data_IF_201942756821
#
_entry.id   IF_201942756821
#
_cell.length_a   1.000
_cell.length_b   1.000
_cell.length_c   1.000
_cell.angle_alpha   90.00
_cell.angle_beta   90.00
_cell.angle_gamma   90.00
#
_symmetry.space_group_name_H-M   'P 1'
#
loop_
_entity.id
_entity.type
_entity.pdbx_description
1 polymer ?
#
# COMPACT_ATOMS: atom_id res chain seq x y z
N UNK A 1 -21.39 5.32 9.71
CA UNK A 1 -20.23 5.26 10.65
C UNK A 1 -18.85 6.15 9.99
N UNK A 2 -18.22 6.56 11.01
CA UNK A 2 -16.81 7.39 10.67
C UNK A 2 -15.65 6.83 10.46
N UNK A 3 -14.61 7.27 9.64
CA UNK A 3 -13.60 6.70 9.20
C UNK A 3 -12.33 6.20 10.30
N UNK A 4 -12.58 6.84 11.23
CA UNK A 4 -11.53 6.17 12.74
C UNK A 4 -12.08 4.89 13.41
N UNK A 5 -14.00 4.90 12.72
CA UNK A 5 -14.55 3.36 13.74
C UNK A 5 -14.09 2.80 12.35
N UNK A 6 -14.00 3.17 10.93
CA UNK A 6 -13.57 2.19 9.49
C UNK A 6 -12.50 1.48 9.97
N UNK A 7 -11.28 2.26 10.19
CA UNK A 7 -9.88 2.15 9.89
C UNK A 7 -9.41 1.37 11.60
N UNK A 8 -10.53 1.35 12.94
CA UNK A 8 -10.48 1.00 13.68
C UNK A 8 -10.71 -0.68 14.01
N UNK A 9 -11.91 -0.79 12.78
CA UNK A 9 -12.65 -2.20 13.26
C UNK A 9 -11.55 -3.29 12.47
N UNK A 10 -11.03 -2.82 11.39
CA UNK A 10 -10.20 -3.22 10.09
C UNK A 10 -9.23 -3.63 11.18
N UNK A 11 -8.27 -2.33 11.84
CA UNK A 11 -7.27 -2.74 12.36
C UNK A 11 -7.21 -3.93 13.64
N UNK A 12 -8.32 -4.05 14.24
CA UNK A 12 -8.85 -4.57 15.33
C UNK A 12 -9.38 -6.07 14.74
N UNK A 13 -9.64 -6.51 13.68
CA UNK A 13 -9.57 -7.74 12.96
C UNK A 13 -8.54 -8.13 12.25
N UNK A 14 -7.43 -7.52 11.90
CA UNK A 14 -6.01 -7.89 11.77
C UNK A 14 -5.46 -8.50 12.91
N UNK A 15 -5.54 -7.90 14.04
CA UNK A 15 -4.97 -7.77 15.44
C UNK A 15 -5.48 -9.42 15.85
N UNK A 16 -6.85 -9.52 15.88
CA UNK A 16 -7.26 -10.57 16.07
C UNK A 16 -6.78 -12.03 15.12
N UNK A 17 -7.00 -11.56 14.17
CA UNK A 17 -6.04 -12.63 13.14
C UNK A 17 -4.98 -13.06 13.20
N UNK A 18 -4.00 -11.92 13.73
CA UNK A 18 -2.81 -12.11 13.86
C UNK A 18 -2.34 -13.05 15.58
N UNK A 19 -3.17 -12.73 16.32
CA UNK A 19 -3.51 -13.13 17.72
C UNK A 19 -3.66 -14.79 17.24
N UNK A 20 -4.73 -15.09 16.90
CA UNK A 20 -5.47 -16.62 16.31
C UNK A 20 -3.87 -16.99 15.83
N UNK A 21 -2.99 -16.94 14.38
CA UNK A 21 -2.23 -17.48 13.80
C UNK A 21 -1.01 -17.50 14.96
N UNK A 22 -0.29 -16.32 15.85
CA UNK A 22 0.27 -16.91 17.13
C UNK A 22 0.14 -17.74 17.82
N UNK A 23 -1.00 -18.00 17.96
CA UNK A 23 -1.45 -19.14 18.90
C UNK A 23 -1.56 -20.79 18.43
N UNK A 24 -2.01 -20.46 16.79
CA UNK A 24 -1.76 -21.99 16.05
C UNK A 24 -0.09 -21.78 15.94
N UNK A 25 0.44 -21.13 16.13
CA UNK A 25 2.02 -21.46 15.41
C UNK A 25 2.84 -22.05 16.84
N UNK A 26 1.97 -21.25 18.13
CA UNK A 26 2.83 -21.99 18.91
C UNK A 26 2.23 -23.54 19.72
N UNK A 27 1.18 -23.74 19.16
CA UNK A 27 0.95 -24.74 19.76
C UNK A 27 1.42 -25.83 18.29
N UNK A 28 2.00 -25.61 17.23
CA UNK A 28 2.49 -26.39 16.76
C UNK A 28 4.14 -26.57 17.22
N UNK A 29 4.09 -25.68 17.14
CA UNK A 29 5.94 -25.75 17.81
C UNK A 29 6.44 -26.77 19.28
N UNK A 30 4.97 -26.63 20.15
CA UNK A 30 4.76 -26.62 21.23
C UNK A 30 4.82 -28.29 21.01
N UNK A 31 3.58 -28.53 20.04
CA UNK A 31 3.56 -30.43 19.96
C UNK A 31 4.62 -30.68 18.77
N UNK A 32 5.06 -30.31 18.39
CA UNK A 32 6.45 -31.17 17.24
C UNK A 32 7.65 -30.95 18.38
N UNK A 33 7.77 -30.04 19.19
CA UNK A 33 8.55 -30.71 20.28
C UNK A 33 8.33 -31.60 21.16
N UNK A 34 7.23 -31.88 21.43
CA UNK A 34 6.52 -32.89 22.53
C UNK A 34 6.80 -34.20 21.46
N UNK A 35 6.32 -33.89 20.21
CA UNK A 35 6.51 -35.66 19.25
C UNK A 35 8.03 -36.02 19.45
N UNK A 36 9.12 -34.96 19.11
CA UNK A 36 10.50 -34.96 19.12
C UNK A 36 11.21 -35.71 20.90
N UNK A 37 10.59 -35.04 21.66
CA UNK A 37 10.96 -36.04 22.83
C UNK A 37 10.85 -37.19 23.05
N UNK A 38 8.84 -37.09 22.88
CA UNK A 38 8.61 -38.89 22.71
C UNK A 38 9.01 -39.28 21.99
N UNK A 39 9.98 -39.06 21.08
CA UNK A 39 10.53 -40.16 20.10
C UNK A 39 11.87 -40.40 20.58
N UNK A 40 12.79 -39.39 20.77
CA UNK A 40 14.17 -39.63 21.76
C UNK A 40 13.84 -40.48 22.77
N UNK A 41 13.15 -40.40 23.85
CA UNK A 41 12.47 -40.85 24.65
C UNK A 41 12.19 -42.71 24.52
N UNK A 42 11.60 -42.65 23.66
CA UNK A 42 11.55 -44.58 22.88
C UNK A 42 12.68 -44.88 22.56
N UNK A 43 13.84 -44.02 21.70
CA UNK A 43 14.69 -44.43 21.30
C UNK A 43 16.18 -45.03 21.85
N UNK A 44 15.64 -43.72 23.30
CA UNK A 44 16.90 -44.44 24.37
C UNK A 44 16.30 -45.88 24.98
N UNK A 45 14.84 -45.94 25.28
CA UNK A 45 14.58 -46.85 25.86
C UNK A 45 14.95 -48.61 25.03
N UNK A 46 14.30 -48.11 23.54
CA UNK A 46 14.71 -49.38 22.27
C UNK A 46 16.29 -49.53 23.04
N UNK A 47 17.24 -48.79 22.81
CA UNK A 47 18.66 -48.79 22.74
C UNK A 47 19.40 -49.53 23.80
N UNK A 48 18.60 -49.44 24.90
CA UNK A 48 19.01 -50.15 25.97
C UNK A 48 18.60 -51.97 26.23
N UNK A 49 17.74 -52.10 24.88
CA UNK A 49 17.50 -53.71 24.97
C UNK A 49 18.81 -54.12 23.81
N UNK A 50 19.01 -54.80 24.42
CA UNK A 50 20.62 -55.24 23.59
C UNK A 50 20.56 -56.14 22.18
N UNK A 51 19.30 -56.93 22.64
CA UNK A 51 19.05 -57.89 21.07
C UNK A 51 18.63 -56.65 19.92
N UNK A 52 17.55 -55.84 20.40
CA UNK A 52 17.89 -54.85 19.23
C UNK A 52 19.33 -54.38 18.75
N UNK A 53 19.77 -54.72 17.63
CA UNK A 53 21.31 -54.43 17.64
C UNK A 53 21.19 -52.59 16.69
N UNK A 54 19.99 -52.03 17.26
CA UNK A 54 20.65 -50.77 17.91
C UNK A 54 21.75 -50.20 18.07
N UNK A 55 22.30 -49.74 17.29
CA UNK A 55 24.16 -49.20 18.07
C UNK A 55 23.46 -47.91 19.12
N UNK A 56 24.40 -48.24 20.64
CA UNK A 56 23.99 -47.09 21.90
C UNK A 56 25.13 -46.77 21.02
N UNK A 57 24.63 -45.04 20.86
CA UNK A 57 25.47 -44.19 20.51
C UNK A 57 24.74 -43.14 21.67
N UNK A 58 25.64 -42.78 22.66
CA UNK A 58 25.24 -41.82 23.80
C UNK A 58 25.70 -40.63 23.96
N UNK A 59 26.48 -40.24 22.72
CA UNK A 59 26.61 -38.99 21.53
C UNK A 59 25.86 -38.41 21.43
N UNK A 60 25.13 -39.25 20.69
CA UNK A 60 24.37 -39.16 19.92
C UNK A 60 22.81 -38.64 20.64
N UNK A 61 22.61 -39.53 21.82
CA UNK A 61 21.61 -38.87 22.46
C UNK A 61 21.87 -38.01 23.28
N UNK A 62 23.12 -37.15 23.63
CA UNK A 62 23.43 -36.01 24.10
C UNK A 62 23.22 -35.30 23.61
N UNK A 63 23.63 -34.79 22.38
CA UNK A 63 23.56 -34.18 20.99
C UNK A 63 21.68 -33.83 21.13
N UNK A 64 21.40 -34.79 20.60
CA UNK A 64 19.36 -34.73 20.56
C UNK A 64 19.06 -34.15 22.14
N UNK A 65 19.21 -34.35 23.12
CA UNK A 65 18.65 -33.67 24.10
C UNK A 65 19.15 -31.85 24.30
N UNK A 66 20.55 -31.77 23.41
CA UNK A 66 21.10 -30.90 23.31
C UNK A 66 20.32 -29.42 22.64
N UNK A 67 20.21 -29.98 21.56
CA UNK A 67 19.33 -29.55 20.76
C UNK A 67 17.94 -29.56 20.91
N UNK A 68 17.47 -30.34 21.51
CA UNK A 68 16.05 -29.95 21.76
C UNK A 68 16.06 -28.74 22.95
N UNK A 69 16.97 -29.17 24.12
CA UNK A 69 16.44 -27.46 25.01
C UNK A 69 17.70 -26.46 23.84
N UNK A 70 18.33 -26.05 23.31
CA UNK A 70 18.86 -24.91 22.23
C UNK A 70 17.53 -24.71 21.70
N UNK A 71 16.96 -25.43 21.16
CA UNK A 71 15.47 -25.05 20.30
C UNK A 71 14.24 -24.37 21.29
N UNK A 72 13.90 -25.02 22.05
CA UNK A 72 13.57 -24.57 23.29
C UNK A 72 13.91 -22.67 23.43
N UNK A 73 15.00 -22.71 23.92
CA UNK A 73 15.81 -21.52 24.24
C UNK A 73 15.79 -20.57 23.41
N UNK A 74 16.34 -20.80 22.00
CA UNK A 74 15.98 -20.53 20.99
C UNK A 74 14.97 -19.54 20.71
N UNK A 75 13.42 -20.67 20.60
CA UNK A 75 12.25 -20.00 19.81
C UNK A 75 12.01 -18.81 21.51
N UNK A 76 12.32 -18.94 22.65
CA UNK A 76 12.07 -18.54 24.17
C UNK A 76 12.63 -16.86 23.96
N UNK A 77 13.75 -16.72 23.33
CA UNK A 77 14.61 -15.61 22.95
C UNK A 77 14.16 -15.07 21.94
N UNK A 78 13.56 -15.49 20.91
CA UNK A 78 12.99 -14.75 19.96
C UNK A 78 11.43 -14.22 20.03
N UNK A 79 10.70 -14.60 20.82
CA UNK A 79 9.35 -14.65 21.50
C UNK A 79 9.44 -13.52 22.62
N UNK A 80 10.81 -13.43 23.34
CA UNK A 80 10.82 -12.09 24.23
C UNK A 80 11.18 -10.89 23.51
N UNK A 81 12.64 -11.13 22.19
CA UNK A 81 12.57 -9.90 21.71
C UNK A 81 11.43 -9.70 20.62
N UNK A 82 10.65 -10.00 20.24
CA UNK A 82 9.32 -9.91 20.02
C UNK A 82 8.69 -9.13 20.44
N UNK A 83 8.32 -9.67 21.26
CA UNK A 83 7.50 -8.94 22.83
C UNK A 83 8.11 -7.03 22.99
N UNK A 84 9.22 -7.12 23.05
CA UNK A 84 10.09 -6.20 23.48
C UNK A 84 9.97 -5.11 22.00
N UNK A 85 9.78 -5.69 21.02
CA UNK A 85 9.96 -5.03 19.73
C UNK A 85 8.22 -4.42 19.83
N UNK A 86 7.34 -5.06 20.11
CA UNK A 86 6.10 -4.52 19.83
C UNK A 86 5.86 -3.61 20.97
N UNK A 87 6.11 -3.75 22.49
CA UNK A 87 6.35 -2.45 23.11
C UNK A 87 6.80 -1.44 22.88
N UNK A 88 7.90 -1.49 22.43
CA UNK A 88 8.94 -0.40 21.51
C UNK A 88 7.63 0.12 20.25
N UNK A 89 7.46 -0.75 19.66
CA UNK A 89 6.38 0.18 18.53
C UNK A 89 5.26 0.83 18.86
N UNK A 90 4.85 0.25 20.21
CA UNK A 90 3.29 1.00 20.97
C UNK A 90 3.58 2.22 21.25
N UNK A 91 4.80 2.27 22.04
CA UNK A 91 5.30 3.20 22.64
C UNK A 91 5.55 4.69 21.67
N UNK A 92 6.41 4.27 20.47
CA UNK A 92 7.05 5.02 19.68
C UNK A 92 5.48 5.57 18.69
N UNK A 93 4.73 4.88 18.81
CA UNK A 93 3.35 5.18 18.12
C UNK A 93 2.41 5.91 18.78
N UNK A 94 2.48 5.99 20.35
CA UNK A 94 1.24 6.68 20.60
C UNK A 94 2.97 8.15 21.55
N UNK A 95 3.99 7.99 20.91
CA UNK A 95 4.93 9.65 21.56
C UNK A 95 4.33 10.24 19.80
N UNK A 96 4.33 9.42 18.51
CA UNK A 96 4.18 9.88 17.48
C UNK A 96 3.00 10.74 17.57
N UNK A 97 1.50 10.08 17.90
CA UNK A 97 0.74 10.58 18.21
C UNK A 97 0.43 11.87 19.24
N UNK A 98 1.27 11.94 19.97
CA UNK A 98 1.07 12.82 21.23
C UNK A 98 1.99 14.15 19.91
N UNK A 99 2.96 14.07 19.60
CA UNK A 99 3.30 14.68 18.63
C UNK A 99 3.10 15.79 17.62
N UNK A 100 2.07 14.70 17.21
CA UNK A 100 0.88 15.03 15.92
C UNK A 100 -0.13 15.76 16.73
N UNK A 101 -0.44 16.12 17.65
CA UNK A 101 -1.45 16.32 18.70
C UNK A 101 -1.25 17.74 18.92
N UNK A 102 0.43 18.01 19.01
CA UNK A 102 0.61 18.89 19.20
C UNK A 102 0.86 19.71 17.97
N UNK A 103 1.36 19.43 16.76
CA UNK A 103 2.05 20.17 15.91
C UNK A 103 0.24 20.38 15.01
N UNK A 104 -0.61 19.81 15.27
CA UNK A 104 -1.84 19.94 15.14
C UNK A 104 -2.92 21.14 15.89
N UNK A 105 -2.01 21.10 17.48
CA UNK A 105 -2.59 22.17 18.36
C UNK A 105 -2.00 23.79 17.49
N UNK A 106 -0.68 23.64 17.22
CA UNK A 106 0.59 24.68 17.15
C UNK A 106 -0.32 25.24 15.26
N UNK A 107 -0.72 24.20 14.24
CA UNK A 107 -1.06 24.76 13.51
C UNK A 107 -2.40 25.30 13.79
N UNK A 108 -3.11 24.94 14.41
CA UNK A 108 -4.26 26.15 14.72
C UNK A 108 -4.58 27.19 15.52
N UNK A 109 -3.52 27.40 16.62
CA UNK A 109 -2.31 28.32 16.83
C UNK A 109 -2.29 29.81 16.33
N UNK A 110 -1.04 29.07 14.86
CA UNK A 110 -0.89 30.07 14.22
C UNK A 110 -1.79 30.36 12.95
N UNK A 111 -2.64 29.60 13.14
CA UNK A 111 -3.84 30.34 12.16
C UNK A 111 -4.37 31.15 12.17
N UNK A 112 -4.79 30.91 14.45
CA UNK A 112 -5.81 32.13 14.76
C UNK A 112 -5.00 33.14 15.12
N UNK A 113 -3.86 33.02 15.24
CA UNK A 113 -2.81 34.55 14.74
C UNK A 113 -2.80 35.60 13.77
N UNK A 114 -2.77 34.28 12.89
CA UNK A 114 -2.21 35.14 11.40
C UNK A 114 -4.05 35.59 11.02
N UNK A 115 -5.17 35.02 11.18
CA UNK A 115 -6.02 35.50 10.96
C UNK A 115 -6.64 37.11 11.98
N UNK A 116 -5.20 37.65 12.64
CA UNK A 116 -5.54 38.54 13.26
C UNK A 116 -4.65 39.68 12.90
N UNK A 117 -3.95 39.54 11.84
CA UNK A 117 -3.28 39.84 11.24
C UNK A 117 -3.58 40.62 9.99
N UNK A 118 -3.47 42.01 9.50
CA UNK A 118 -4.49 42.80 8.21
C UNK A 118 -3.71 42.41 7.31
N UNK A 119 -2.15 42.46 7.52
CA UNK A 119 -1.50 42.33 6.56
C UNK A 119 -1.56 40.40 5.65
N UNK A 120 -1.81 39.41 6.58
CA UNK A 120 -2.33 38.16 5.70
C UNK A 120 -3.95 38.39 5.33
N UNK A 121 -4.63 39.07 6.29
CA UNK A 121 -6.29 39.07 5.67
C UNK A 121 -6.27 39.79 3.86
N UNK A 122 -5.41 40.81 4.20
CA UNK A 122 -5.26 41.77 2.64
C UNK A 122 -4.78 40.57 1.27
N UNK A 123 -3.70 40.37 1.51
CA UNK A 123 -2.60 39.13 1.26
C UNK A 123 -3.79 37.71 0.53
N UNK A 124 -4.58 37.94 1.27
CA UNK A 124 -5.40 36.28 1.63
C UNK A 124 -6.73 36.71 0.32
N UNK A 125 -7.12 38.03 0.48
CA UNK A 125 -8.07 38.54 -0.22
C UNK A 125 -7.64 38.77 -1.91
N UNK A 126 -6.12 39.55 -2.02
CA UNK A 126 -5.74 39.19 -3.12
C UNK A 126 -5.55 37.89 -3.91
N UNK A 127 -5.34 37.26 -3.36
CA UNK A 127 -5.63 35.58 -3.73
C UNK A 127 -6.61 35.15 -4.09
N UNK A 128 -7.24 35.27 -3.11
CA UNK A 128 -8.68 35.29 -4.26
C UNK A 128 -8.92 35.81 -5.08
N UNK A 129 -9.40 36.95 -5.04
CA UNK A 129 -9.55 38.01 -6.36
C UNK A 129 -9.00 37.87 -7.75
N UNK A 130 -7.86 37.42 -7.59
CA UNK A 130 -6.40 37.34 -8.33
C UNK A 130 -7.23 35.62 -9.05
N UNK A 131 -7.32 34.83 -7.90
CA UNK A 131 -8.54 33.44 -8.58
C UNK A 131 -9.47 33.61 -9.34
N UNK A 132 -10.68 34.66 -8.73
CA UNK A 132 -11.61 34.34 -9.04
C UNK A 132 -11.73 34.89 -10.73
N UNK A 133 -10.96 35.89 -10.88
CA UNK A 133 -10.73 37.13 -12.40
C UNK A 133 -10.08 36.10 -13.24
N UNK A 134 -9.08 35.21 -12.69
CA UNK A 134 -8.51 33.95 -13.72
C UNK A 134 -9.43 32.78 -13.66
N UNK A 135 -10.38 32.41 -13.28
CA UNK A 135 -11.46 31.71 -13.56
C UNK A 135 -12.45 32.58 -14.40
N UNK A 136 -13.17 33.84 -14.14
CA UNK A 136 -13.76 35.00 -15.37
C UNK A 136 -12.93 34.51 -16.33
N UNK A 137 -12.02 35.17 -16.31
CA UNK A 137 -11.56 35.20 -17.71
C UNK A 137 -10.73 33.76 -18.68
N UNK A 138 -10.80 33.04 -17.91
CA UNK A 138 -10.42 31.51 -18.85
C UNK A 138 -11.53 31.10 -19.93
N UNK A 139 -12.36 31.05 -19.37
CA UNK A 139 -13.50 30.99 -20.44
C UNK A 139 -13.37 32.14 -21.80
N UNK A 140 -12.92 32.98 -21.83
CA UNK A 140 -12.77 33.72 -22.70
C UNK A 140 -11.11 33.63 -23.62
N UNK A 141 -10.33 33.43 -22.52
CA UNK A 141 -8.98 32.92 -23.01
C UNK A 141 -9.17 31.75 -23.98
N UNK A 142 -9.93 30.61 -23.28
CA UNK A 142 -10.69 29.26 -24.20
C UNK A 142 -11.18 29.77 -25.12
N UNK A 143 -12.28 30.55 -25.44
CA UNK A 143 -12.92 30.86 -27.06
C UNK A 143 -11.92 31.58 -27.85
N UNK A 144 -11.00 32.50 -27.50
CA UNK A 144 -9.83 33.17 -28.53
C UNK A 144 -9.06 31.92 -28.89
N UNK A 145 -8.14 31.16 -28.06
CA UNK A 145 -7.57 29.76 -28.44
C UNK A 145 -8.26 28.97 -29.34
N UNK A 146 -9.24 28.48 -28.96
CA UNK A 146 -10.25 27.66 -30.48
C UNK A 146 -10.59 28.23 -31.40
N UNK A 147 -10.45 29.58 -31.51
CA UNK A 147 -11.24 30.82 -32.52
C UNK A 147 -9.60 30.65 -33.56
N UNK A 148 -8.71 30.63 -32.68
CA UNK A 148 -7.39 30.48 -33.48
C UNK A 148 -6.57 29.56 -33.42
N UNK A 149 -6.81 28.74 -33.18
CA UNK A 149 -6.56 27.01 -33.63
C UNK A 149 -7.42 26.45 -34.78
N UNK A 150 -8.77 26.68 -34.98
CA UNK A 150 -10.19 26.48 -36.16
C UNK A 150 -9.62 27.52 -37.57
N UNK A 151 -9.23 28.40 -37.33
CA UNK A 151 -9.20 29.65 -38.47
C UNK A 151 -7.66 29.91 -38.94
N UNK A 152 -6.60 29.80 -38.06
CA UNK A 152 -5.01 29.56 -38.82
C UNK A 152 -5.21 27.92 -39.43
N UNK A 153 -5.56 27.25 -39.45
CA UNK A 153 -4.91 26.23 -40.31
C UNK A 153 -5.92 26.36 -42.04
N UNK A 154 -7.30 27.29 -41.99
CA UNK A 154 -7.61 27.82 -42.88
C UNK A 154 -7.03 28.10 -43.86
N UNK A 155 -6.22 29.22 -43.51
CA UNK A 155 -5.29 29.93 -44.32
C UNK A 155 -3.96 29.11 -44.70
N UNK A 156 -3.25 28.33 -44.24
CA UNK A 156 -2.25 27.30 -44.75
C UNK A 156 -2.85 26.37 -45.88
N UNK A 157 -4.77 25.75 -45.51
CA UNK A 157 -5.31 24.57 -46.39
C UNK A 157 -5.16 25.64 -47.82
N UNK A 158 -4.93 27.15 -48.25
CA UNK A 158 -4.96 27.65 -49.11
C UNK A 158 -3.85 27.46 -49.75
N UNK A 159 -3.67 26.58 -50.88
CA UNK A 159 -2.36 26.60 -51.73
C UNK A 159 -1.72 28.08 -52.54
N UNK A 160 -3.11 28.30 -52.98
CA UNK A 160 -2.59 29.72 -53.71
C UNK A 160 -1.88 30.55 -52.31
N UNK A 161 -2.31 31.09 -51.34
CA UNK A 161 -2.29 32.05 -51.09
C UNK A 161 -0.86 31.25 -49.72
N UNK A 162 -0.88 30.20 -49.56
CA UNK A 162 0.64 29.94 -48.71
C UNK A 162 1.43 29.81 -50.20
N UNK A 163 1.55 29.67 -51.23
CA UNK A 163 2.47 30.07 -52.42
C UNK A 163 3.17 30.90 -52.10
N UNK A 164 2.24 32.32 -52.50
CA UNK A 164 1.87 33.67 -52.15
C UNK A 164 2.91 34.26 -51.06
N UNK A 165 2.52 33.65 -50.08
CA UNK A 165 2.86 33.93 -48.92
C UNK A 165 4.61 33.20 -48.71
N UNK A 166 5.15 32.35 -49.36
CA UNK A 166 6.30 31.33 -48.98
C UNK A 166 7.23 32.02 -50.45
N UNK A 167 6.73 33.02 -51.23
CA UNK A 167 7.47 34.00 -51.93
C UNK A 167 7.56 35.41 -51.51
N UNK A 168 7.14 35.65 -50.16
CA UNK A 168 7.33 37.19 -49.56
C UNK A 168 6.74 37.85 -50.44
N UNK A 169 5.33 37.72 -51.29
CA UNK A 169 4.57 38.59 -52.44
C UNK A 169 4.26 39.51 -51.06
N UNK A 170 4.51 41.06 -51.63
CA UNK A 170 4.15 42.63 -51.13
C UNK A 170 5.14 42.69 -49.48
N UNK A 171 6.22 42.25 -49.31
CA UNK A 171 7.66 42.60 -48.71
C UNK A 171 8.21 43.15 -49.44
N UNK A 172 9.22 44.40 -49.09
CA UNK A 172 10.51 44.40 -49.65
C UNK A 172 11.16 43.42 -50.02
N UNK A 173 11.44 42.40 -49.99
CA UNK A 173 12.03 40.94 -49.98
C UNK A 173 11.64 40.58 -51.07
N UNK A 174 10.59 40.98 -51.78
CA UNK A 174 9.88 39.92 -52.86
C UNK A 174 10.85 40.82 -54.67
N UNK A 175 11.73 39.56 -54.51
CA UNK A 175 12.31 40.06 -55.96
C UNK A 175 12.06 39.18 -57.07
N UNK A 176 11.10 39.46 -58.01
CA UNK A 176 10.85 38.49 -59.24
C UNK A 176 10.81 39.56 -60.55
N UNK A 177 10.96 38.83 -61.57
CA UNK A 177 10.72 39.20 -62.79
C UNK A 177 9.17 39.79 -62.99
N UNK A 178 9.44 41.05 -63.96
CA UNK A 178 7.84 41.58 -64.39
C UNK A 178 6.94 40.50 -64.75
N UNK A 179 6.81 39.46 -65.46
CA UNK A 179 5.75 38.35 -65.91
C UNK A 179 5.32 37.50 -64.79
N UNK A 180 6.30 37.41 -63.79
CA UNK A 180 5.67 36.58 -62.68
C UNK A 180 5.24 37.52 -61.54
N UNK A 181 5.62 38.99 -61.51
CA UNK A 181 5.07 40.05 -60.43
C UNK A 181 3.46 40.01 -61.64
N UNK A 182 3.44 40.39 -62.17
CA UNK A 182 2.31 39.98 -62.95
C UNK A 182 0.89 38.73 -62.97
N UNK A 183 1.08 37.81 -62.72
CA UNK A 183 0.81 36.20 -62.56
C UNK A 183 0.21 36.49 -61.15
N UNK A 184 1.61 36.91 -60.12
CA UNK A 184 1.44 36.71 -58.95
C UNK A 184 0.28 38.29 -58.17
N UNK A 185 0.45 39.09 -59.01
CA UNK A 185 -1.03 39.80 -58.66
C UNK A 185 -2.51 39.69 -58.74
N UNK A 186 -2.35 38.97 -60.45
CA UNK A 186 -3.76 38.43 -60.41
C UNK A 186 -4.24 37.20 -59.40
N UNK A 187 -3.45 36.58 -59.15
CA UNK A 187 -3.29 35.20 -58.04
C UNK A 187 -3.86 36.02 -56.53
N UNK A 188 -2.82 37.21 -56.73
CA UNK A 188 -3.56 37.84 -55.07
C UNK A 188 -4.60 38.49 -55.00
N UNK A 189 -5.36 39.22 -56.05
CA UNK A 189 -6.24 39.46 -56.15
C UNK A 189 -7.71 38.45 -56.18
N UNK A 190 -7.25 37.29 -56.69
CA UNK A 190 -8.40 36.55 -56.76
C UNK A 190 -8.55 36.11 -55.15
N UNK A 191 -7.33 35.41 -54.33
CA UNK A 191 -7.58 35.02 -53.31
C UNK A 191 -7.72 36.01 -51.66
N UNK A 192 -8.32 37.33 -52.41
CA UNK A 192 -7.71 38.47 -51.48
C UNK A 192 -6.21 38.67 -50.08
N UNK A 193 -5.04 38.51 -50.91
CA UNK A 193 -4.07 38.49 -50.33
C UNK A 193 -3.83 39.37 -49.08
N UNK A 194 -4.04 40.51 -49.40
CA UNK A 194 -3.22 41.40 -48.88
C UNK A 194 -4.50 41.59 -47.44
N UNK A 195 -6.14 41.15 -47.84
CA UNK A 195 -7.03 41.19 -46.39
C UNK A 195 -6.39 39.40 -45.48
N UNK A 196 -6.16 38.67 -46.18
CA UNK A 196 -6.56 37.34 -45.78
C UNK A 196 -4.63 37.33 -44.69
N UNK A 197 -3.76 38.14 -45.34
CA UNK A 197 -2.84 38.22 -44.76
C UNK A 197 -2.72 39.31 -43.59
N UNK A 198 -3.48 40.03 -43.94
CA UNK A 198 -3.65 40.83 -42.58
C UNK A 198 -4.19 40.28 -41.11
N UNK A 199 -5.46 39.51 -41.33
CA UNK A 199 -6.10 38.77 -41.10
C UNK A 199 -5.48 37.44 -40.18
N UNK A 200 -4.16 36.92 -41.05
CA UNK A 200 -3.70 35.90 -40.02
C UNK A 200 -3.28 36.41 -39.17
N UNK A 201 -2.12 37.80 -39.35
CA UNK A 201 -1.42 38.49 -38.70
C UNK A 201 -1.80 38.63 -37.17
N UNK A 202 -3.04 39.25 -38.15
CA UNK A 202 -3.91 39.78 -36.55
C UNK A 202 -4.14 38.53 -35.78
N UNK A 203 -4.85 37.53 -36.55
CA UNK A 203 -4.66 36.11 -34.95
C UNK A 203 -3.77 35.18 -34.51
N UNK A 204 -2.42 35.69 -34.88
CA UNK A 204 -1.36 35.40 -34.68
C UNK A 204 -1.20 36.43 -33.33
N UNK A 205 -1.29 37.57 -33.75
CA UNK A 205 -0.89 38.51 -32.83
C UNK A 205 -1.76 38.57 -31.36
N UNK A 206 -3.48 38.36 -31.81
CA UNK A 206 -4.18 37.47 -30.56
C UNK A 206 -3.85 36.44 -29.88
N UNK A 207 -3.12 35.11 -30.35
CA UNK A 207 -3.20 34.08 -29.98
C UNK A 207 -2.16 34.83 -28.61
N UNK A 208 -0.57 35.04 -29.50
CA UNK A 208 0.58 35.98 -28.55
C UNK A 208 0.01 36.51 -27.16
N UNK A 209 -0.85 37.19 -27.58
CA UNK A 209 -1.33 38.63 -26.23
C UNK A 209 -1.90 37.55 -25.69
N UNK A 210 -2.92 36.57 -25.81
CA UNK A 210 -3.29 35.99 -25.18
C UNK A 210 -2.58 34.98 -24.28
N UNK A 211 -2.00 34.42 -24.62
CA UNK A 211 -0.83 33.68 -24.16
C UNK A 211 -0.48 34.32 -22.92
N UNK A 212 0.68 35.37 -23.70
CA UNK A 212 1.29 36.14 -22.57
C UNK A 212 0.06 36.69 -21.74
N UNK A 213 -0.88 36.68 -21.46
CA UNK A 213 -1.89 37.69 -20.72
C UNK A 213 -2.49 36.49 -19.42
N UNK A 214 -2.48 35.72 -20.19
CA UNK A 214 -2.82 34.19 -19.17
C UNK A 214 -1.20 33.84 -18.58
N UNK A 215 -0.39 34.29 -19.39
CA UNK A 215 1.39 33.85 -18.14
C UNK A 215 1.24 34.47 -17.15
N UNK A 216 1.00 35.93 -17.22
CA UNK A 216 0.70 36.94 -16.64
C UNK A 216 0.01 36.69 -15.51
N UNK A 217 -1.12 36.69 -16.10
CA UNK A 217 -2.33 35.70 -14.56
C UNK A 217 -1.52 34.89 -13.78
N UNK A 218 -1.33 33.80 -14.27
CA UNK A 218 -0.65 32.75 -13.78
C UNK A 218 0.55 32.49 -12.96
N UNK A 219 1.14 33.88 -13.46
CA UNK A 219 2.77 34.08 -12.55
C UNK A 219 1.98 35.32 -11.40
N UNK A 220 1.28 35.91 -11.49
CA UNK A 220 0.67 36.83 -10.58
C UNK A 220 0.25 35.64 -9.55
N UNK A 221 -1.18 34.62 -9.29
CA UNK A 221 -1.29 33.71 -8.91
C UNK A 221 -0.62 33.24 -7.84
N UNK A 222 0.29 32.39 -8.83
CA UNK A 222 1.73 31.61 -7.97
C UNK A 222 2.88 32.26 -7.29
N UNK A 223 3.17 34.10 -7.35
CA UNK A 223 4.21 34.98 -7.01
C UNK A 223 3.29 35.18 -5.56
N UNK A 224 1.31 35.83 -5.50
CA UNK A 224 0.71 35.65 -4.00
C UNK A 224 0.80 34.25 -3.11
N UNK A 225 0.46 32.78 -4.13
CA UNK A 225 0.51 31.85 -3.59
C UNK A 225 1.36 31.71 -2.35
N UNK A 226 2.94 31.69 -2.86
CA UNK A 226 4.35 31.84 -2.52
C UNK A 226 4.78 32.80 -1.58
N UNK A 227 3.82 33.86 -1.38
CA UNK A 227 3.86 35.20 -0.45
C UNK A 227 3.23 34.48 0.76
N UNK A 228 1.73 33.30 0.75
CA UNK A 228 0.94 33.11 1.60
C UNK A 228 1.99 32.04 2.31
N UNK A 229 1.96 30.77 1.65
CA UNK A 229 3.02 30.15 1.97
C UNK A 229 4.53 30.51 2.72
N UNK A 230 4.87 31.46 1.87
CA UNK A 230 6.31 32.12 3.00
C UNK A 230 5.98 32.25 4.15
N UNK A 231 4.77 33.31 4.27
CA UNK A 231 4.34 33.83 5.72
C UNK A 231 4.15 32.92 6.71
N UNK A 232 3.16 32.18 5.98
CA UNK A 232 2.54 30.80 6.74
C UNK A 232 3.55 29.91 7.23
N UNK A 233 4.35 29.57 6.40
CA UNK A 233 5.85 29.14 7.23
C UNK A 233 6.73 29.32 8.09
N UNK A 234 7.47 30.72 7.57
CA UNK A 234 7.49 31.48 8.98
C UNK A 234 6.94 31.44 10.30
N UNK A 235 5.67 32.11 10.21
CA UNK A 235 4.57 31.57 11.17
C UNK A 235 5.09 30.50 11.72
N UNK A 236 4.64 28.89 11.13
CA UNK A 236 5.29 27.91 11.83
C UNK A 236 6.39 27.40 12.48
N UNK A 237 7.70 28.49 11.75
CA UNK A 237 8.75 28.13 12.30
C UNK A 237 9.11 29.13 13.86
N UNK A 238 8.67 30.31 14.00
CA UNK A 238 8.57 31.00 15.01
C UNK A 238 7.33 30.23 16.01
N UNK A 239 6.77 29.29 16.00
CA UNK A 239 6.23 29.26 16.61
C UNK A 239 6.92 27.45 17.44
N UNK A 240 7.82 27.45 16.56
CA UNK A 240 8.32 26.23 17.19
C UNK A 240 7.98 24.66 16.17
N UNK A 241 7.65 24.85 14.82
CA UNK A 241 6.72 23.82 14.57
C UNK A 241 8.08 22.92 13.61
N UNK A 242 9.11 23.16 13.96
CA UNK A 242 10.39 22.39 12.84
C UNK A 242 11.27 21.62 13.74
N UNK A 243 11.40 21.96 15.05
CA UNK A 243 11.65 20.39 16.19
C UNK A 243 10.83 19.40 15.94
N UNK A 244 9.12 19.34 15.93
CA UNK A 244 8.55 19.17 16.12
C UNK A 244 8.09 17.62 14.89
N UNK A 245 8.39 18.61 13.75
CA UNK A 245 8.16 17.66 12.52
C UNK A 245 9.82 17.21 12.22
N UNK A 246 10.86 17.29 12.64
CA UNK A 246 11.87 16.24 12.50
C UNK A 246 11.35 15.32 13.56
N UNK A 247 11.19 15.48 14.54
CA UNK A 247 10.60 14.54 15.34
C UNK A 247 9.66 13.28 15.28
N UNK A 248 8.32 14.01 14.59
CA UNK A 248 7.10 12.87 14.13
C UNK A 248 8.18 12.40 13.01
N UNK A 249 9.44 12.64 12.16
CA UNK A 249 9.71 12.17 10.98
C UNK A 249 10.63 11.01 11.44
N UNK A 250 11.60 11.67 12.62
CA UNK A 250 12.41 10.67 13.41
C UNK A 250 11.81 9.14 14.06
N UNK A 251 10.25 9.69 14.41
CA UNK A 251 9.92 8.08 15.36
C UNK A 251 9.19 7.61 14.15
N UNK A 252 8.91 7.91 12.99
CA UNK A 252 7.82 7.19 11.69
C UNK A 252 9.33 6.47 11.42
N UNK A 253 10.28 7.15 11.01
CA UNK A 253 11.56 5.70 10.43
C UNK A 253 11.77 4.71 11.76
N UNK A 254 11.86 5.45 13.10
CA UNK A 254 11.96 4.32 14.38
C UNK A 254 10.60 3.31 13.67
N UNK A 255 9.55 3.68 13.85
CA UNK A 255 8.37 2.32 13.85
C UNK A 255 8.50 1.74 12.56
N UNK A 256 9.07 2.29 11.28
CA UNK A 256 9.43 1.17 9.99
C UNK A 256 10.29 0.51 10.36
N UNK A 257 11.73 0.97 10.82
CA UNK A 257 12.58 -0.23 11.19
C UNK A 257 12.17 -1.14 12.31
N UNK A 258 11.61 -0.91 13.32
CA UNK A 258 11.10 -1.65 14.43
C UNK A 258 10.01 -2.89 14.16
N UNK A 259 9.34 -2.40 13.46
CA UNK A 259 8.51 -3.17 12.35
C UNK A 259 9.40 -4.23 11.20
N UNK A 260 10.20 -3.70 10.69
CA UNK A 260 10.87 -4.46 10.11
C UNK A 260 11.58 -5.21 10.83
N UNK A 261 12.13 -5.09 11.86
CA UNK A 261 13.14 -6.33 13.07
C UNK A 261 12.06 -7.23 13.61
N UNK A 262 10.38 -6.20 13.87
CA UNK A 262 9.55 -7.73 14.24
C UNK A 262 8.97 -8.61 13.42
N UNK A 263 8.73 -8.35 12.15
CA UNK A 263 8.77 -9.32 10.88
C UNK A 263 9.77 -10.05 10.72
N UNK A 264 10.62 -10.05 10.86
CA UNK A 264 12.48 -10.46 10.68
C UNK A 264 11.60 -11.82 12.01
N UNK A 265 11.44 -11.44 12.91
CA UNK A 265 11.25 -12.59 13.94
C UNK A 265 10.38 -13.15 14.25
N UNK A 266 9.06 -12.80 13.33
CA UNK A 266 8.28 -13.75 13.15
C UNK A 266 8.23 -14.58 12.22
N UNK A 267 9.27 -14.22 10.75
CA UNK A 267 9.84 -15.44 9.82
C UNK A 267 10.92 -16.16 10.78
N UNK A 268 11.02 -15.75 11.70
CA UNK A 268 12.02 -17.21 12.71
C UNK A 268 11.11 -17.74 13.48
N UNK A 269 9.88 -17.39 13.86
CA UNK A 269 9.14 -18.11 14.69
C UNK A 269 7.99 -19.31 13.71
N UNK A 270 8.07 -18.63 12.88
CA UNK A 270 7.16 -19.36 11.63
C UNK A 270 7.95 -20.24 11.34
N UNK A 271 9.18 -20.54 11.41
CA UNK A 271 10.00 -21.57 10.48
C UNK A 271 10.28 -22.64 11.58
N UNK A 272 10.03 -22.38 12.78
CA UNK A 272 10.11 -23.29 13.93
C UNK A 272 9.02 -23.76 13.88
N UNK A 273 8.06 -23.24 13.49
CA UNK A 273 5.92 -24.40 13.79
C UNK A 273 6.42 -24.63 12.21
N UNK A 274 6.83 -24.54 11.37
CA UNK A 274 6.78 -25.09 10.31
C UNK A 274 8.32 -26.21 9.77
N UNK A 275 8.74 -26.57 11.37
CA UNK A 275 9.66 -27.85 11.20
C UNK A 275 11.13 -27.61 10.82
N UNK A 276 11.36 -26.09 9.99
CA UNK A 276 12.35 -25.76 9.64
C UNK A 276 13.99 -25.35 10.37
N UNK A 277 13.12 -25.00 11.28
CA UNK A 277 14.87 -24.92 12.32
C UNK A 277 15.89 -25.88 12.10
N UNK A 278 17.18 -25.41 12.18
CA UNK A 278 18.24 -26.00 12.16
C UNK A 278 18.21 -26.65 13.43
N UNK A 279 17.82 -26.60 14.44
CA UNK A 279 17.92 -27.32 15.62
C UNK A 279 16.91 -28.39 15.31
N UNK A 280 16.03 -28.64 15.13
CA UNK A 280 14.66 -29.29 14.50
C UNK A 280 15.30 -30.41 13.33
N UNK A 281 15.96 -29.84 12.40
CA UNK A 281 16.89 -30.56 11.14
C UNK A 281 17.64 -31.66 11.88
N UNK A 282 18.62 -31.16 12.84
CA UNK A 282 20.24 -31.98 13.29
C UNK A 282 19.16 -32.98 14.43
N UNK A 283 17.89 -32.86 15.18
CA UNK A 283 17.24 -33.90 16.20
C UNK A 283 16.48 -34.69 14.59
N UNK A 284 15.94 -34.16 13.92
CA UNK A 284 15.49 -35.75 13.07
C UNK A 284 16.87 -36.21 12.31
N UNK A 285 18.09 -35.87 12.32
CA UNK A 285 18.78 -36.48 10.86
C UNK A 285 19.45 -37.47 12.44
N UNK A 286 19.34 -37.20 13.98
CA UNK A 286 20.23 -37.91 14.75
C UNK A 286 18.89 -38.87 15.22
N UNK A 287 17.98 -38.49 15.00
CA UNK A 287 16.40 -39.95 15.09
C UNK A 287 16.77 -40.66 14.34
N UNK A 288 16.28 -40.30 12.61
CA UNK A 288 16.75 -41.28 11.67
C UNK A 288 18.13 -42.21 11.64
N UNK A 289 18.99 -41.79 11.99
CA UNK A 289 20.51 -42.24 12.36
C UNK A 289 20.32 -43.33 13.20
N UNK A 290 19.80 -42.24 14.08
CA UNK A 290 19.93 -44.25 14.86
C UNK A 290 19.07 -45.55 15.07
N UNK A 291 18.03 -44.81 13.74
CA UNK A 291 16.84 -45.73 13.56
C UNK A 291 16.89 -47.01 12.61
N UNK A 292 18.47 -46.43 12.32
CA UNK A 292 18.79 -47.08 11.26
C UNK A 292 18.17 -47.73 9.80
N UNK A 293 17.03 -47.01 9.30
CA UNK A 293 15.90 -47.37 8.76
C UNK A 293 15.19 -48.29 8.95
N UNK A 294 14.95 -48.79 10.44
CA UNK A 294 13.91 -49.16 10.51
C UNK A 294 12.81 -48.52 11.49
N UNK A 295 11.34 -48.75 11.12
CA UNK A 295 10.60 -47.85 12.49
C UNK A 295 9.92 -48.34 13.49
N UNK A 296 10.02 -46.97 14.49
CA UNK A 296 9.50 -47.82 15.76
C UNK A 296 8.54 -48.40 15.90
N UNK A 297 7.79 -48.68 14.94
CA UNK A 297 6.69 -49.88 14.97
C UNK A 297 7.13 -51.67 14.90
N UNK A 298 8.27 -51.35 14.07
CA UNK A 298 8.91 -52.49 13.81
C UNK A 298 10.18 -53.03 14.99
N UNK A 299 10.41 -51.98 15.66
CA UNK A 299 11.12 -52.67 16.50
C UNK A 299 10.84 -52.82 17.89
N UNK A 300 9.40 -52.15 18.26
CA UNK A 300 8.36 -52.67 19.20
C UNK A 300 7.83 -53.86 18.77
N UNK A 301 7.85 -54.80 17.84
CA UNK A 301 7.47 -55.98 17.56
C UNK A 301 8.60 -57.20 17.79
N UNK A 302 9.87 -56.59 17.88
CA UNK A 302 10.95 -57.53 17.78
C UNK A 302 11.00 -57.32 19.23
N UNK A 303 11.01 -56.52 20.12
CA UNK A 303 10.88 -56.05 21.62
C UNK A 303 10.15 -57.09 22.55
N UNK A 304 8.70 -57.66 21.52
CA UNK A 304 7.69 -58.58 22.00
C UNK A 304 8.47 -60.08 21.88
N UNK A 305 9.39 -59.84 21.17
CA UNK A 305 10.35 -61.48 21.08
C UNK A 305 11.22 -61.80 21.45
N UNK A 306 11.53 -60.87 22.81
CA UNK A 306 12.51 -61.04 23.74
C UNK A 306 12.41 -61.67 25.10
N UNK A 307 13.68 -62.73 25.44
CA UNK A 307 12.82 -63.65 26.58
C UNK A 307 13.37 -63.22 27.82
N UNK A 308 14.04 -61.93 27.64
CA UNK A 308 14.90 -61.14 29.54
C UNK A 308 13.86 -60.04 30.19
N UNK A 309 13.46 -60.37 31.28
CA UNK A 309 12.90 -59.73 32.35
C UNK A 309 12.77 -58.44 32.84
N UNK A 310 14.38 -58.16 32.32
CA UNK A 310 14.38 -56.60 32.14
C UNK A 310 13.93 -55.93 31.12
N UNK A 311 14.08 -56.50 29.69
CA UNK A 311 13.35 -55.93 28.78
C UNK A 311 11.96 -56.06 28.57
N UNK A 312 11.00 -56.71 29.36
CA UNK A 312 9.67 -56.90 30.01
C UNK A 312 9.31 -55.90 30.53
N UNK A 313 10.49 -54.88 31.71
CA UNK A 313 10.12 -54.07 31.43
C UNK A 313 10.20 -52.31 31.22
N UNK A 314 11.05 -52.81 29.78
CA UNK A 314 11.37 -51.49 29.02
C UNK A 314 9.88 -51.91 28.35
N UNK A 315 9.69 -52.96 27.78
CA UNK A 315 8.21 -52.97 27.05
C UNK A 315 7.29 -52.49 27.79
N UNK A 316 7.03 -52.28 28.84
CA UNK A 316 5.95 -51.89 29.80
C UNK A 316 5.48 -50.72 29.64
N UNK A 317 6.84 -49.76 29.60
CA UNK A 317 7.02 -48.41 29.84
C UNK A 317 6.96 -47.95 27.99
N UNK A 318 7.36 -48.35 27.09
CA UNK A 318 7.24 -47.98 25.69
C UNK A 318 5.60 -48.72 25.16
N UNK A 319 4.84 -49.38 25.95
CA UNK A 319 3.51 -49.61 25.67
C UNK A 319 2.95 -48.99 26.09
N UNK A 320 3.22 -47.62 27.08
CA UNK A 320 2.12 -46.45 27.67
C UNK A 320 2.57 -45.13 26.87
N UNK A 321 4.04 -45.07 26.56
CA UNK A 321 4.27 -44.10 25.56
C UNK A 321 4.26 -44.07 24.14
N UNK A 322 4.22 -44.88 23.69
CA UNK A 322 3.97 -45.26 22.14
C UNK A 322 2.32 -44.80 22.02
N UNK A 323 1.52 -45.20 22.59
CA UNK A 323 -0.34 -44.11 22.62
C UNK A 323 -0.35 -42.86 22.51
N UNK A 324 1.02 -42.45 23.27
CA UNK A 324 0.80 -40.83 24.01
C UNK A 324 1.75 -39.83 22.51
N UNK A 325 2.72 -41.00 22.12
CA UNK A 325 3.70 -40.51 20.60
C UNK A 325 2.34 -40.46 19.52
N UNK A 326 1.31 -41.54 19.00
CA UNK A 326 0.39 -41.69 18.37
C UNK A 326 -0.57 -41.06 18.49
N UNK A 327 -0.95 -40.53 19.99
CA UNK A 327 -2.05 -39.81 20.09
C UNK A 327 -1.32 -37.81 19.49
N UNK A 328 -0.19 -37.61 19.84
CA UNK A 328 0.11 -36.53 19.22
C UNK A 328 0.50 -36.43 17.68
N UNK A 329 1.09 -37.50 17.09
CA UNK A 329 0.89 -37.24 15.36
C UNK A 329 -0.49 -37.42 14.93
N UNK A 330 -1.57 -37.83 15.57
CA UNK A 330 -3.21 -37.78 15.33
C UNK A 330 -3.44 -36.52 15.04
N UNK A 331 -3.16 -35.69 16.13
CA UNK A 331 -3.68 -34.31 16.46
C UNK A 331 -2.59 -33.21 15.81
N UNK A 332 -1.13 -33.69 15.33
CA UNK A 332 -0.81 -32.95 13.94
C UNK A 332 -1.57 -32.40 13.13
N UNK A 333 -2.28 -33.30 12.34
CA UNK A 333 -2.54 -32.49 10.96
C UNK A 333 -3.69 -31.87 11.22
N UNK A 334 -4.62 -32.31 12.27
CA UNK A 334 -5.67 -31.27 13.34
C UNK A 334 -4.96 -29.93 12.83
N UNK A 335 -4.00 -29.64 14.07
CA UNK A 335 -3.39 -28.75 14.04
C UNK A 335 -2.73 -27.94 13.20
N UNK A 336 -2.49 -28.31 11.93
CA UNK A 336 -1.70 -27.88 10.42
C UNK A 336 -2.94 -27.17 9.93
N UNK A 337 -3.86 -27.72 10.02
CA UNK A 337 -5.08 -27.27 9.36
C UNK A 337 -6.04 -26.08 9.89
N UNK A 338 -5.78 -26.08 11.06
CA UNK A 338 -6.17 -24.67 12.29
C UNK A 338 -4.83 -23.57 11.67
N UNK A 339 -3.63 -23.57 11.47
CA UNK A 339 -2.51 -22.75 11.50
C UNK A 339 -2.80 -22.27 10.13
N UNK A 340 -2.71 -23.51 8.84
CA UNK A 340 -3.28 -22.85 7.58
C UNK A 340 -4.50 -22.01 6.98
N UNK A 341 -5.20 -22.42 8.00
CA UNK A 341 -6.66 -21.62 7.70
C UNK A 341 -6.31 -20.26 8.49
N UNK A 342 -5.76 -20.02 9.69
CA UNK A 342 -5.45 -18.97 10.67
C UNK A 342 -4.45 -18.02 9.45
N UNK A 343 -3.89 -18.74 8.85
CA UNK A 343 -2.89 -17.69 7.85
C UNK A 343 -2.79 -17.33 6.81
N UNK A 344 -4.08 -18.00 6.44
CA UNK A 344 -5.10 -17.83 5.16
C UNK A 344 -5.99 -16.18 5.55
N UNK A 345 -6.33 -16.60 6.78
CA UNK A 345 -7.54 -15.49 7.45
C UNK A 345 -6.36 -14.10 7.68
N UNK A 346 -5.38 -14.39 8.45
CA UNK A 346 -4.30 -13.10 8.35
C UNK A 346 -3.68 -12.21 7.44
N UNK A 347 -3.63 -13.09 6.25
CA UNK A 347 -3.32 -12.39 5.08
C UNK A 347 -4.44 -11.74 4.36
N UNK A 348 -5.38 -12.16 4.69
CA UNK A 348 -6.82 -11.26 3.99
C UNK A 348 -7.23 -10.52 4.63
N UNK A 349 -7.05 -10.64 5.93
CA UNK A 349 -6.73 -9.74 6.98
C UNK A 349 -6.18 -8.59 6.79
N UNK A 350 -4.57 -8.15 6.76
CA UNK A 350 -3.74 -7.57 6.40
C UNK A 350 -3.91 -6.81 4.79
N UNK A 351 -4.26 -7.74 3.84
CA UNK A 351 -4.41 -7.63 2.19
C UNK A 351 -5.72 -6.27 2.86
N UNK A 352 -6.65 -5.87 3.21
CA UNK A 352 -7.78 -5.65 3.50
C UNK A 352 -7.29 -4.13 4.49
N UNK A 353 -6.58 -4.24 5.17
CA UNK A 353 -5.52 -3.65 6.16
C UNK A 353 -4.78 -2.19 5.09
N UNK A 354 -4.56 -3.22 4.55
CA UNK A 354 -3.68 -2.33 3.40
C UNK A 354 -4.19 -1.37 2.17
N UNK A 355 -5.28 -2.12 1.76
CA UNK A 355 -6.41 -1.60 0.94
C UNK A 355 -6.96 -0.09 1.25
N UNK A 356 -7.45 -0.51 2.68
CA UNK A 356 -8.43 0.79 3.55
C UNK A 356 -7.23 1.73 4.10
N UNK A 357 -6.16 1.79 3.72
CA UNK A 357 -5.30 2.75 4.16
C UNK A 357 -4.82 3.99 3.80
N UNK A 358 -5.54 4.14 2.71
CA UNK A 358 -5.06 4.88 1.80
C UNK A 358 -6.15 6.18 2.67
N UNK A 359 -5.31 7.56 2.23
CA UNK A 359 -6.38 8.73 2.71
C UNK A 359 -7.20 8.82 1.79
N UNK A 360 -8.26 8.84 0.90
CA UNK A 360 -9.35 8.07 0.97
C UNK A 360 -10.65 7.46 1.32
N UNK A 361 -10.04 6.55 2.34
CA UNK A 361 -10.92 6.13 3.16
C UNK A 361 -10.68 6.78 5.12
N UNK A 362 -9.61 7.45 5.00
CA UNK A 362 -9.31 7.89 6.59
C UNK A 362 -9.95 9.80 6.40
N UNK A 363 -10.28 10.40 4.94
CA UNK A 363 -10.39 11.19 5.32
C UNK A 363 -11.86 11.90 6.15
N UNK A 364 -11.65 12.38 6.96
CA UNK A 364 -12.84 13.43 8.06
C UNK A 364 -13.84 13.60 7.67
N UNK A 365 -13.38 14.45 6.72
CA UNK A 365 -14.75 14.87 6.44
C UNK A 365 -16.40 14.14 5.30
N UNK A 366 -15.96 12.91 5.54
CA UNK A 366 -16.44 11.52 5.01
C UNK A 366 -16.90 10.79 6.15
N UNK A 367 -18.54 10.41 5.46
CA UNK A 367 -19.13 8.75 6.70
C UNK A 367 -19.30 7.53 5.61
N UNK A 368 -19.61 6.69 6.45
CA UNK A 368 -19.66 5.57 5.28
C UNK A 368 -21.02 4.64 5.94
N UNK A 369 -22.25 5.08 5.25
CA UNK A 369 -23.29 4.72 5.39
C UNK A 369 -23.40 3.27 4.19
N UNK A 370 -23.52 2.17 4.81
CA UNK A 370 -23.82 0.65 4.05
C UNK A 370 -24.66 0.10 4.73
N UNK A 371 -25.43 -0.57 3.41
CA UNK A 371 -26.57 -1.16 4.39
C UNK A 371 -26.71 -2.51 5.15
N UNK A 372 -25.44 -2.74 5.07
CA UNK A 372 -24.82 -3.47 6.34
C UNK A 372 -24.22 -3.14 7.22
N UNK A 373 -24.24 -4.06 8.72
CA UNK A 373 -22.75 -3.35 8.99
C UNK A 373 -21.69 -3.87 8.73
N UNK A 374 -20.82 -2.92 9.05
CA UNK A 374 -19.14 -3.02 8.70
C UNK A 374 -18.74 -4.67 9.47
N UNK A 375 -18.64 -5.02 10.63
CA UNK A 375 -19.03 -6.08 11.01
C UNK A 375 -19.19 -7.58 10.24
N UNK A 376 -20.65 -7.20 9.77
CA UNK A 376 -21.00 -8.07 9.08
C UNK A 376 -20.31 -8.54 7.66
N UNK A 377 -20.13 -7.70 6.78
CA UNK A 377 -19.05 -7.11 5.37
C UNK A 377 -17.86 -7.76 5.81
N UNK A 378 -17.22 -6.99 6.95
CA UNK A 378 -15.69 -8.11 7.15
C UNK A 378 -16.16 -9.48 7.31
N UNK A 379 -17.19 -10.05 8.17
CA UNK A 379 -17.65 -11.91 8.65
C UNK A 379 -17.27 -12.20 7.11
N UNK A 380 -18.08 -11.63 6.46
CA UNK A 380 -18.20 -12.20 4.87
C UNK A 380 -17.31 -12.22 3.78
N UNK A 381 -16.33 -11.19 4.19
CA UNK A 381 -15.13 -11.23 3.27
C UNK A 381 -14.24 -11.93 3.84
N UNK A 382 -14.08 -12.60 5.05
CA UNK A 382 -13.46 -13.53 6.06
C UNK A 382 -14.11 -15.08 5.68
N UNK A 383 -14.99 -15.00 5.47
CA UNK A 383 -15.56 -16.37 4.86
C UNK A 383 -15.53 -16.55 3.88
N UNK A 384 -15.40 -15.84 3.10
CA UNK A 384 -14.69 -15.69 1.44
C UNK A 384 -16.24 -15.52 0.43
N UNK A 385 -17.04 -14.84 1.10
CA UNK A 385 -18.60 -14.82 0.05
C UNK A 385 -18.14 -13.83 -0.68
N UNK A 386 -17.36 -12.78 0.04
CA UNK A 386 -17.39 -11.35 -0.31
C UNK A 386 -15.43 -11.37 -1.31
N UNK A 387 -15.20 -10.77 -2.48
CA UNK A 387 -14.06 -10.00 -2.78
C UNK A 387 -13.74 -8.86 -2.16
N UNK A 388 -12.30 -8.31 -2.14
CA UNK A 388 -11.90 -6.99 -1.66
C UNK A 388 -12.00 -6.06 -2.81
N UNK A 389 -12.33 -6.29 -3.92
CA UNK A 389 -13.26 -5.71 -5.21
C UNK A 389 -14.57 -5.16 -4.69
N UNK A 390 -15.22 -6.47 -3.98
CA UNK A 390 -17.00 -6.16 -4.07
C UNK A 390 -16.79 -5.26 -2.59
N UNK A 391 -16.06 -5.31 -1.73
CA UNK A 391 -16.14 -4.68 -0.59
C UNK A 391 -15.46 -3.71 -0.67
N UNK A 392 -14.70 -3.17 -1.72
CA UNK A 392 -14.59 -1.54 -1.62
C UNK A 392 -15.78 -0.85 -2.31
N UNK A 393 -16.24 -1.22 -3.68
CA UNK A 393 -17.55 -1.08 -4.23
C UNK A 393 -18.58 -0.93 -3.47
N UNK A 394 -18.73 -1.32 -1.95
CA UNK A 394 -19.62 -1.17 -1.33
C UNK A 394 -19.42 -0.58 -0.39
N UNK A 395 -17.87 -0.03 -0.33
CA UNK A 395 -17.90 1.24 0.80
C UNK A 395 -17.45 2.66 -0.36
N UNK A 396 -17.19 2.36 -0.52
CA UNK A 396 -17.26 3.57 -2.30
C UNK A 396 -18.76 4.34 -2.06
N UNK A 397 -19.37 2.81 -2.19
CA UNK A 397 -21.32 3.68 -2.75
C UNK A 397 -21.41 4.05 -1.69
N UNK A 398 -21.46 3.44 -0.43
CA UNK A 398 -21.64 4.14 1.01
C UNK A 398 -20.94 5.42 1.28
N UNK A 399 -20.01 5.63 0.46
CA UNK A 399 -19.16 7.23 1.19
C UNK A 399 -20.19 8.39 0.99
N UNK A 400 -20.23 9.00 1.92
CA UNK A 400 -21.19 10.32 2.08
C UNK A 400 -20.29 11.36 2.70
N UNK A 401 -20.46 12.85 1.97
CA UNK A 401 -19.64 13.77 2.54
C UNK A 401 -20.87 14.19 3.74
N UNK A 402 -19.81 14.17 4.91
CA UNK A 402 -20.63 15.15 6.24
C UNK A 402 -20.82 16.50 5.54
N UNK A 403 -22.20 17.01 5.36
CA UNK A 403 -22.51 18.12 5.82
C UNK A 403 -22.54 18.67 7.13
N UNK A 404 -21.46 20.23 6.68
CA UNK A 404 -21.18 20.83 7.92
C UNK A 404 -22.23 21.26 8.21
N UNK A 405 -22.72 21.26 9.00
CA UNK A 405 -23.87 21.68 9.34
C UNK A 405 -23.72 23.27 9.95
N UNK A 406 -24.80 24.27 9.30
CA UNK A 406 -24.65 25.59 9.12
C UNK A 406 -25.54 25.80 11.14
N UNK A 407 -24.51 25.66 12.27
CA UNK A 407 -25.17 25.40 13.80
C UNK A 407 -24.40 27.17 13.80
N UNK A 408 -24.86 28.48 14.01
CA UNK A 408 -24.61 29.75 14.41
C UNK A 408 -23.74 29.76 15.39
N UNK A 409 -22.47 30.46 15.29
CA UNK A 409 -22.18 31.46 16.13
C UNK A 409 -20.81 31.96 15.70
N UNK A 410 -21.16 32.86 14.92
CA UNK A 410 -20.44 34.33 14.28
C UNK A 410 -18.48 34.05 14.69
N UNK A 411 -18.13 33.68 13.68
CA UNK A 411 -16.69 33.71 12.88
C UNK A 411 -16.36 33.35 11.44
N UNK A 412 -16.19 34.65 10.18
CA UNK A 412 -15.78 34.19 9.21
C UNK A 412 -14.82 33.72 9.56
N UNK A 413 -14.46 32.59 9.12
CA UNK A 413 -13.55 31.63 9.12
C UNK A 413 -13.39 31.17 7.49
N UNK A 414 -12.60 32.35 6.88
CA UNK A 414 -12.03 32.11 5.42
C UNK A 414 -11.47 31.05 5.44
N UNK A 415 -11.67 29.53 5.07
CA UNK A 415 -10.94 28.24 5.07
C UNK A 415 -10.56 28.45 3.20
N UNK A 416 -9.43 28.83 3.24
CA UNK A 416 -8.80 28.10 1.88
C UNK A 416 -8.76 26.92 1.62
N UNK A 417 -10.02 25.66 1.52
CA UNK A 417 -9.77 24.76 1.19
C UNK A 417 -9.71 24.51 -0.53
N UNK A 418 -8.44 23.80 -0.73
CA UNK A 418 -8.34 23.45 -2.44
C UNK A 418 -8.99 22.49 -2.73
N UNK A 419 -10.07 22.55 -3.27
CA UNK A 419 -10.60 20.80 -3.67
C UNK A 419 -10.92 20.72 -5.44
N UNK A 420 -9.45 21.39 -5.44
CA UNK A 420 -9.99 20.64 -7.20
C UNK A 420 -9.81 19.13 -7.77
N UNK A 421 -11.21 18.71 -7.75
CA UNK A 421 -11.51 17.31 -8.87
C UNK A 421 -12.79 17.48 -9.03
N UNK A 422 -12.99 17.73 -9.81
CA UNK A 422 -14.16 17.64 -10.91
C UNK A 422 -13.49 16.30 -11.86
N UNK A 423 -14.60 15.40 -11.50
CA UNK A 423 -14.89 14.02 -11.93
C UNK A 423 -15.96 14.15 -13.29
N UNK A 424 -15.79 14.38 -14.59
CA UNK A 424 -16.99 14.58 -15.38
C UNK A 424 -17.47 13.55 -15.66
N UNK A 425 -18.64 12.91 -14.92
CA UNK A 425 -19.68 11.65 -15.58
C UNK A 425 -20.34 12.44 -16.68
N UNK A 426 -20.38 12.51 -17.66
CA UNK A 426 -21.66 12.77 -18.93
C UNK A 426 -21.58 11.52 -19.71
N UNK A 427 -22.98 10.82 -19.60
CA UNK A 427 -23.40 9.96 -20.49
C UNK A 427 -24.06 11.22 -22.02
N UNK A 428 -23.44 10.02 -23.30
CA UNK A 428 -24.25 10.15 -24.35
C UNK A 428 -24.25 9.11 -25.01
N UNK A 429 -25.18 8.14 -25.37
CA UNK A 429 -25.45 7.39 -26.49
C UNK A 429 -25.38 7.58 -27.86
N UNK A 430 -24.51 7.10 -29.00
CA UNK A 430 -25.31 7.00 -29.96
C UNK A 430 -24.49 5.32 -31.03
N UNK A 431 -25.63 4.60 -31.18
CA UNK A 431 -24.87 3.22 -32.26
C UNK A 431 -24.29 3.76 -33.20
N UNK A 432 -23.64 2.66 -33.82
CA UNK A 432 -23.48 1.72 -34.31
C UNK A 432 -22.11 1.15 -35.38
N UNK A 433 -22.08 -0.22 -35.53
CA UNK A 433 -21.52 -1.08 -36.67
C UNK A 433 -20.23 -1.65 -36.34
N UNK A 434 -20.25 -2.74 -36.05
CA UNK A 434 -19.31 -4.34 -36.60
C UNK A 434 -17.79 -3.42 -37.35
N UNK A 435 -17.15 -4.11 -36.70
CA UNK A 435 -15.70 -4.86 -37.49
C UNK A 435 -15.21 -5.68 -36.35
N UNK A 436 -15.42 -7.12 -36.95
CA UNK A 436 -14.36 -8.43 -36.25
C UNK A 436 -13.40 -8.69 -37.00
N UNK A 437 -11.99 -9.07 -35.87
CA UNK A 437 -11.34 -9.71 -36.40
C UNK A 437 -10.58 -10.72 -35.47
N UNK A 438 -10.52 -12.07 -35.50
CA UNK A 438 -10.12 -12.57 -34.32
C UNK A 438 -8.47 -13.32 -34.80
N UNK A 439 -7.88 -13.82 -34.01
CA UNK A 439 -6.20 -14.77 -33.63
C UNK A 439 -6.09 -13.85 -32.70
N UNK A 440 -4.36 -13.94 -31.82
CA UNK A 440 -4.09 -15.64 -31.59
C UNK A 440 -3.20 -15.92 -30.15
N UNK A 441 -4.25 -16.57 -29.19
CA UNK A 441 -3.21 -17.63 -29.09
C UNK A 441 -1.64 -17.47 -28.47
N UNK A 442 -1.45 -18.22 -27.31
CA UNK A 442 0.01 -18.13 -26.53
C UNK A 442 -0.05 -17.27 -25.14
N UNK A 443 0.39 -18.21 -23.83
CA UNK A 443 1.31 -19.84 -23.74
C UNK A 443 2.56 -19.34 -23.43
N UNK A 444 2.40 -19.47 -22.11
CA UNK A 444 3.37 -20.04 -21.36
C UNK A 444 4.38 -18.88 -20.94
N UNK A 445 5.35 -18.60 -19.92
CA UNK A 445 5.94 -19.61 -19.04
C UNK A 445 6.75 -18.78 -17.74
N UNK A 446 7.10 -19.37 -17.49
CA UNK A 446 8.38 -18.54 -15.61
C UNK A 446 9.68 -19.02 -16.89
N UNK A 447 10.36 -17.77 -16.12
CA UNK A 447 11.77 -17.95 -15.96
C UNK A 447 12.08 -16.84 -14.82
N UNK A 448 12.48 -17.98 -13.56
CA UNK A 448 13.88 -17.32 -12.80
C UNK A 448 15.23 -17.23 -13.48
N UNK A 449 15.66 -16.49 -13.24
CA UNK A 449 17.39 -16.32 -13.30
C UNK A 449 18.00 -15.02 -12.47
N UNK A 450 18.96 -15.16 -11.61
CA UNK A 450 19.79 -14.34 -10.90
C UNK A 450 20.81 -13.17 -11.87
N UNK A 451 21.43 -11.80 -11.10
CA UNK A 451 22.45 -11.42 -11.18
C UNK A 451 22.60 -10.43 -10.04
N UNK A 452 23.14 -10.57 -9.45
CA UNK A 452 23.97 -9.65 -8.24
C UNK A 452 23.62 -9.07 -7.32
#
# INVERSE_FOLDING_TARGET
MTPSTLTGTVAQNARSSEALLRSAEQLLSALSSQEARLEQDILTRLSNIATLKLEHRPALDQDTLQQLQARQDAEAQSRAELARLETDIAESLAAQHAVRSQIESIDRQVKQQLALEPAWCELGEQLLAAQEANTEANTGYQEIRQECVDKLPSYSANPIYYHLLKRDYGTEQYRHNFLHRWLDNKLAKRVNFAGNRNNELMLRAMQTRNEEMQGERLSLIAGLQEAVEKQLAQARTAAGMDPLSREDVTLNKHIVAAKARANEQHLKLANFAGKQDPHYLRIRQNITERLQAQTIEQLLVEVQKTPDSNDDKIAAQLKELYPRLRDVQDRLPELRAQHDRALRDYERAKELERALRTDYYRDSDYTYSTTLSIERLLADYMTRDLSLHALETVLQSGRRLVPRSSSSSSSSSFSWSSSGSSSSSSSSSSSSSDFSTSSSSGGGSFSTSDSF
#
